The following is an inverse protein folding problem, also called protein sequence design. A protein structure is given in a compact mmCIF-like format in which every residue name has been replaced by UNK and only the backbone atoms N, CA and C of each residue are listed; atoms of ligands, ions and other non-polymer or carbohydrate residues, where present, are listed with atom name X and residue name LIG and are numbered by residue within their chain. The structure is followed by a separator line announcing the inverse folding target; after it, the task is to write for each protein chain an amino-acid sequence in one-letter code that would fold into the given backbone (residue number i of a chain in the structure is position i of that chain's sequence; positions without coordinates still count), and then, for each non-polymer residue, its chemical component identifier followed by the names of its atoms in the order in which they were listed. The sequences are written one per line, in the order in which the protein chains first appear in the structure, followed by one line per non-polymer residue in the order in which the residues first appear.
data_IF_831479903470
#
_entry.id   IF_831479903470
#
_cell.length_a   1.000
_cell.length_b   1.000
_cell.length_c   1.000
_cell.angle_alpha   90.00
_cell.angle_beta   90.00
_cell.angle_gamma   90.00
#
_symmetry.space_group_name_H-M   'P 1'
#
loop_
_entity.id
_entity.type
_entity.pdbx_description
1 polymer ?
#
# COMPACT_ATOMS: atom_id res chain seq x y z
N UNK A 1 -25.05 45.10 -26.30
CA UNK A 1 -24.19 44.07 -27.16
C UNK A 1 -22.79 44.58 -27.02
N UNK A 2 -21.88 43.34 -26.13
CA UNK A 2 -21.70 42.30 -25.63
C UNK A 2 -20.74 42.02 -24.93
N UNK A 3 -20.86 41.38 -24.02
CA UNK A 3 -19.76 40.64 -23.23
C UNK A 3 -19.00 41.22 -22.07
N UNK A 4 -18.65 41.62 -21.01
CA UNK A 4 -17.40 41.35 -20.30
C UNK A 4 -17.57 39.77 -19.78
N UNK A 5 -16.14 39.22 -19.94
CA UNK A 5 -16.25 38.27 -19.75
C UNK A 5 -15.96 38.09 -17.77
N UNK A 6 -17.15 37.51 -17.34
CA UNK A 6 -16.74 37.23 -15.92
C UNK A 6 -15.67 36.08 -15.80
N UNK A 7 -14.53 36.32 -15.29
CA UNK A 7 -13.99 35.20 -14.62
C UNK A 7 -14.61 34.27 -13.13
N UNK A 8 -14.44 32.85 -13.69
CA UNK A 8 -15.27 32.20 -13.46
C UNK A 8 -14.16 31.64 -12.19
N UNK A 9 -13.91 31.93 -10.42
CA UNK A 9 -13.00 31.17 -9.93
C UNK A 9 -12.85 29.87 -10.45
N UNK A 10 -12.13 29.04 -11.26
CA UNK A 10 -11.90 27.49 -10.35
C UNK A 10 -11.21 27.46 -9.26
N UNK A 11 -11.88 26.73 -8.48
CA UNK A 11 -12.18 26.31 -7.28
C UNK A 11 -10.88 25.14 -7.61
N UNK A 12 -9.50 25.48 -7.72
CA UNK A 12 -8.75 24.18 -7.65
C UNK A 12 -9.32 23.48 -6.13
N UNK A 13 -9.89 22.23 -6.29
CA UNK A 13 -9.96 20.91 -5.19
C UNK A 13 -8.68 20.81 -5.22
N UNK A 14 -8.29 20.81 -4.15
CA UNK A 14 -6.97 20.46 -3.37
C UNK A 14 -7.35 18.78 -3.10
N UNK A 15 -6.12 17.96 -3.68
CA UNK A 15 -6.38 16.69 -3.23
C UNK A 15 -6.68 16.22 -1.52
N UNK A 16 -7.93 16.03 -1.46
CA UNK A 16 -8.17 15.86 -0.13
C UNK A 16 -7.79 14.74 0.35
N UNK A 17 -5.68 14.55 0.35
CA UNK A 17 -5.32 13.78 1.57
C UNK A 17 -6.09 14.04 2.87
N UNK A 18 -7.05 12.85 3.15
CA UNK A 18 -7.93 12.38 4.64
C UNK A 18 -6.47 12.84 5.32
N UNK A 19 -6.13 13.83 5.72
CA UNK A 19 -5.44 13.81 6.89
C UNK A 19 -5.84 13.41 7.99
N UNK A 20 -5.73 11.86 8.66
CA UNK A 20 -5.92 11.13 9.39
C UNK A 20 -6.31 12.45 10.95
N UNK A 21 -7.26 12.45 10.90
CA UNK A 21 -7.73 13.68 12.05
C UNK A 21 -7.44 12.36 13.39
N UNK A 22 -6.15 13.20 14.01
CA UNK A 22 -5.33 12.88 15.78
C UNK A 22 -6.43 13.18 16.49
N UNK A 23 -7.56 13.03 16.96
CA UNK A 23 -8.61 13.49 18.07
C UNK A 23 -8.58 11.66 18.01
N UNK A 24 -8.57 11.27 18.86
CA UNK A 24 -8.53 10.28 19.82
C UNK A 24 -10.56 9.73 20.11
N UNK A 25 -11.10 9.98 18.76
CA UNK A 25 -12.83 9.80 19.47
C UNK A 25 -13.25 8.19 18.67
N UNK A 26 -13.02 7.77 19.48
CA UNK A 26 -13.56 6.07 18.97
C UNK A 26 -15.56 6.18 18.86
N UNK A 27 -15.64 7.37 19.16
CA UNK A 27 -17.27 7.37 19.27
C UNK A 27 -18.40 7.10 17.66
N UNK A 28 -17.55 7.15 16.75
CA UNK A 28 -17.99 7.07 15.44
C UNK A 28 -17.40 5.66 14.83
N UNK A 29 -17.96 4.46 15.39
CA UNK A 29 -17.68 3.26 14.78
C UNK A 29 -17.56 3.31 13.40
N UNK A 30 -18.98 4.10 12.80
CA UNK A 30 -18.88 3.98 10.90
C UNK A 30 -17.63 4.47 10.37
N UNK A 31 -17.55 5.27 10.52
CA UNK A 31 -15.78 6.27 10.60
C UNK A 31 -14.72 5.40 10.82
N UNK A 32 -14.62 4.66 12.18
CA UNK A 32 -13.40 4.03 11.80
C UNK A 32 -13.78 2.84 11.05
N UNK A 33 -14.51 2.29 10.83
CA UNK A 33 -14.74 1.29 9.50
C UNK A 33 -14.23 1.77 8.31
N UNK A 34 -14.78 2.75 7.87
CA UNK A 34 -13.68 3.22 6.78
C UNK A 34 -12.74 3.62 6.72
N UNK A 35 -12.24 3.98 7.54
CA UNK A 35 -10.22 4.54 8.23
C UNK A 35 -9.84 3.03 7.84
N UNK A 36 -10.13 1.86 8.39
CA UNK A 36 -10.06 0.30 8.59
C UNK A 36 -9.69 -0.21 7.14
N UNK A 37 -11.15 0.02 6.71
CA UNK A 37 -11.35 -0.17 4.92
C UNK A 37 -10.01 0.21 3.81
N UNK A 38 -10.23 2.12 3.85
CA UNK A 38 -8.75 2.35 3.94
C UNK A 38 -7.81 1.77 3.48
N UNK A 39 -7.33 1.68 4.91
CA UNK A 39 -5.71 1.23 5.49
C UNK A 39 -5.33 -0.22 4.93
N UNK A 40 -6.39 -0.92 5.05
CA UNK A 40 -6.76 -2.22 4.36
C UNK A 40 -6.07 -2.07 3.01
N UNK A 41 -6.57 -1.76 2.17
CA UNK A 41 -6.52 -1.09 0.99
C UNK A 41 -5.08 -0.98 0.77
N UNK A 42 -4.94 -0.02 0.97
CA UNK A 42 -4.00 1.15 0.94
C UNK A 42 -2.17 0.03 1.77
N UNK A 43 -2.17 -0.81 2.41
CA UNK A 43 -1.65 -1.76 2.58
C UNK A 43 -1.09 -3.14 2.13
N UNK A 44 -2.38 -3.07 1.76
CA UNK A 44 -2.63 -4.31 0.31
C UNK A 44 -1.63 -4.09 -0.57
N UNK A 45 -1.55 -2.93 -1.07
CA UNK A 45 -1.40 -2.23 -2.22
C UNK A 45 0.15 -2.09 -2.06
N UNK A 46 0.61 -1.89 -1.01
CA UNK A 46 2.24 -1.64 -0.25
C UNK A 46 2.99 -2.93 -0.32
N UNK A 47 1.80 -4.22 -0.32
CA UNK A 47 2.71 -5.76 -0.11
C UNK A 47 3.30 -6.16 1.35
N UNK A 48 2.40 -5.33 2.49
CA UNK A 48 2.14 -5.22 3.87
C UNK A 48 1.39 -6.33 4.77
N UNK A 49 1.23 -7.15 4.43
CA UNK A 49 0.01 -8.48 4.12
C UNK A 49 -0.71 -8.59 5.88
N UNK A 50 0.45 -8.63 6.67
CA UNK A 50 -0.13 -8.72 8.08
C UNK A 50 -0.87 -7.64 8.36
N UNK A 51 -0.19 -6.59 8.23
CA UNK A 51 -0.92 -5.40 8.66
C UNK A 51 -2.39 -4.84 8.28
N UNK A 52 -2.51 -5.55 6.58
CA UNK A 52 -3.52 -5.59 5.91
C UNK A 52 -5.05 -6.81 6.23
N UNK A 53 -4.58 -7.64 6.70
CA UNK A 53 -5.20 -8.96 7.17
C UNK A 53 -5.28 -8.28 8.74
N UNK A 54 -4.60 -7.74 9.49
CA UNK A 54 -4.94 -7.29 10.58
C UNK A 54 -6.38 -5.86 11.00
N UNK A 55 -6.43 -5.20 10.04
CA UNK A 55 -7.11 -4.18 9.45
C UNK A 55 -8.38 -4.53 9.20
N UNK A 56 -8.13 -5.48 7.98
CA UNK A 56 -9.55 -6.79 7.51
C UNK A 56 -10.13 -7.03 8.23
N UNK A 57 -9.60 -7.71 9.80
CA UNK A 57 -10.35 -8.73 10.53
C UNK A 57 -11.07 -8.32 11.60
N UNK A 58 -10.60 -7.02 11.93
CA UNK A 58 -11.41 -5.43 12.61
C UNK A 58 -12.08 -5.21 11.38
N UNK A 59 -12.33 -4.77 10.63
CA UNK A 59 -13.04 -4.04 9.41
C UNK A 59 -14.33 -4.92 9.70
N UNK A 60 -14.10 -6.46 9.34
CA UNK A 60 -15.25 -7.13 9.44
C UNK A 60 -16.11 -7.88 10.83
N UNK A 61 -15.51 -7.31 11.77
CA UNK A 61 -16.06 -7.35 13.43
C UNK A 61 -17.50 -6.38 13.38
N UNK A 62 -17.27 -5.13 12.51
CA UNK A 62 -18.01 -4.07 12.60
C UNK A 62 -19.03 -4.07 11.91
N UNK A 63 -20.58 -3.76 11.55
CA UNK A 63 -21.50 -3.89 10.41
C UNK A 63 -21.39 -3.41 9.57
N UNK A 64 -21.89 -4.16 8.57
CA UNK A 64 -22.04 -3.62 7.08
C UNK A 64 -21.91 -2.39 6.87
N UNK A 65 -21.34 -1.78 5.90
CA UNK A 65 -22.06 -0.22 5.74
C UNK A 65 -22.11 -0.67 4.15
N UNK A 66 -23.30 0.50 4.28
CA UNK A 66 -24.23 0.54 2.54
C UNK A 66 -23.38 0.94 1.85
N UNK A 67 -23.84 0.70 0.46
CA UNK A 67 -23.06 1.06 -1.10
C UNK A 67 -22.52 2.58 -1.06
N UNK A 68 -23.64 3.91 -0.32
CA UNK A 68 -23.74 4.94 -0.45
C UNK A 68 -22.87 5.28 0.42
N UNK A 69 -22.40 4.56 1.45
CA UNK A 69 -21.34 5.29 2.70
C UNK A 69 -19.90 4.76 2.04
N UNK A 70 -19.66 4.31 1.21
CA UNK A 70 -18.37 3.66 0.64
C UNK A 70 -17.32 4.55 0.21
N UNK A 71 -16.35 4.66 0.92
CA UNK A 71 -15.54 5.53 0.71
C UNK A 71 -15.26 5.85 -0.94
N UNK A 72 -15.06 6.85 -1.89
CA UNK A 72 -14.53 6.28 -3.17
C UNK A 72 -12.93 6.15 -2.96
N UNK A 73 -12.70 5.14 -4.22
CA UNK A 73 -10.90 4.64 -4.74
C UNK A 73 -10.34 6.31 -4.30
N UNK A 74 -9.16 6.73 -3.50
CA UNK A 74 -7.92 7.08 -3.55
C UNK A 74 -7.71 7.82 -5.04
N UNK A 75 -7.92 9.41 -5.58
CA UNK A 75 -7.14 9.61 -6.93
C UNK A 75 -6.32 9.37 -6.79
N UNK A 76 -5.82 8.55 -8.07
CA UNK A 76 -4.54 8.66 -8.58
C UNK A 76 -3.47 10.02 -8.77
N UNK A 77 -2.55 9.34 -8.46
CA UNK A 77 -1.63 10.92 -8.85
C UNK A 77 -1.04 10.82 -9.37
N UNK A 78 -0.53 11.96 -10.35
CA UNK A 78 0.74 12.01 -11.56
C UNK A 78 1.65 11.28 -11.63
N UNK A 79 2.14 11.48 -10.33
CA UNK A 79 3.45 10.54 -10.00
C UNK A 79 2.88 8.58 -10.28
N UNK A 80 1.53 8.18 -10.02
CA UNK A 80 1.46 7.17 -9.42
C UNK A 80 1.13 6.74 -10.67
N UNK A 81 0.24 7.68 -11.85
CA UNK A 81 0.02 7.94 -13.23
C UNK A 81 1.09 7.33 -14.11
N UNK A 82 2.57 7.44 -13.80
CA UNK A 82 3.78 7.30 -14.81
C UNK A 82 4.25 6.27 -14.33
N UNK A 83 4.29 5.92 -12.95
CA UNK A 83 4.96 4.25 -12.88
C UNK A 83 3.25 3.02 -12.69
N UNK A 84 2.58 3.50 -13.19
CA UNK A 84 1.42 2.50 -12.82
C UNK A 84 1.52 0.78 -13.57
N UNK A 85 2.52 1.03 -14.53
CA UNK A 85 3.18 -0.23 -15.39
C UNK A 85 3.95 -0.82 -14.93
N UNK A 86 4.84 -0.02 -14.68
CA UNK A 86 6.68 -0.83 -14.04
C UNK A 86 5.72 -1.23 -12.57
N UNK A 87 5.11 -0.51 -11.64
CA UNK A 87 4.13 -1.07 -10.16
C UNK A 87 3.67 -1.95 -10.47
N UNK A 88 2.61 -2.23 -11.44
CA UNK A 88 1.87 -3.27 -11.58
C UNK A 88 2.21 -4.52 -11.93
N UNK A 89 3.68 -4.47 -13.05
CA UNK A 89 4.22 -5.59 -13.06
C UNK A 89 5.17 -5.98 -11.94
N UNK A 90 5.39 -5.08 -11.06
CA UNK A 90 6.54 -5.33 -10.27
C UNK A 90 5.47 -5.90 -8.76
N UNK A 91 4.40 -5.12 -8.70
CA UNK A 91 3.61 -6.48 -7.90
C UNK A 91 3.46 -7.52 -8.33
N UNK A 92 3.04 -7.67 -9.60
CA UNK A 92 2.76 -9.66 -10.11
C UNK A 92 3.63 -9.79 -9.42
N UNK A 93 5.03 -9.87 -9.80
CA UNK A 93 6.27 -10.26 -9.27
C UNK A 93 6.14 -10.40 -8.06
N UNK A 94 6.25 -9.63 -7.12
CA UNK A 94 6.00 -9.71 -5.50
C UNK A 94 5.24 -10.46 -5.39
N UNK A 95 3.92 -10.69 -5.57
CA UNK A 95 2.77 -11.53 -5.71
C UNK A 95 3.51 -12.99 -5.52
N UNK A 96 4.33 -13.23 -6.41
CA UNK A 96 4.75 -14.81 -6.63
C UNK A 96 6.13 -14.88 -5.89
N UNK A 97 6.71 -13.85 -4.80
CA UNK A 97 7.66 -13.90 -4.31
C UNK A 97 8.89 -14.14 -4.87
N UNK A 98 8.46 -13.56 -5.73
CA UNK A 98 9.89 -13.08 -6.92
C UNK A 98 10.88 -11.66 -6.41
N UNK A 99 11.16 -11.42 -5.70
CA UNK A 99 11.43 -10.23 -4.85
C UNK A 99 12.44 -9.24 -5.70
N UNK A 100 13.68 -9.91 -5.96
CA UNK A 100 14.74 -9.36 -6.44
C UNK A 100 14.26 -8.83 -8.53
N UNK A 101 13.52 -9.91 -8.95
CA UNK A 101 13.10 -9.04 -10.08
C UNK A 101 12.12 -8.35 -9.77
N UNK A 102 11.05 -8.28 -8.88
CA UNK A 102 10.48 -6.77 -8.93
C UNK A 102 11.30 -5.61 -7.76
N UNK A 103 12.13 -5.24 -7.45
CA UNK A 103 13.07 -4.43 -7.33
C UNK A 103 13.89 -3.71 -8.56
N UNK A 104 13.79 -5.03 -9.46
CA UNK A 104 14.86 -4.56 -11.11
C UNK A 104 14.13 -3.53 -11.63
N UNK A 105 12.37 -3.50 -11.93
CA UNK A 105 11.82 -2.96 -12.02
C UNK A 105 11.57 -1.68 -12.06
N UNK A 106 11.73 -1.54 -10.60
CA UNK A 106 11.03 -0.57 -9.77
C UNK A 106 12.55 0.49 -9.02
N UNK A 107 13.45 0.21 -9.90
CA UNK A 107 14.65 0.69 -9.88
C UNK A 107 14.80 2.38 -9.94
N UNK A 108 14.27 2.61 -11.02
CA UNK A 108 14.15 3.97 -11.30
C UNK A 108 12.72 4.80 -11.27
N UNK A 109 11.51 4.39 -10.17
CA UNK A 109 10.60 4.79 -10.02
C UNK A 109 10.32 5.86 -9.61
N UNK A 110 9.28 7.46 -9.25
CA UNK A 110 9.85 8.00 -8.25
C UNK A 110 8.18 8.31 -7.48
N UNK A 111 7.46 7.55 -7.69
CA UNK A 111 6.09 7.66 -6.37
C UNK A 111 6.56 7.24 -5.09
N UNK A 112 5.90 7.35 -4.58
CA UNK A 112 6.10 6.98 -3.38
C UNK A 112 5.76 5.57 -2.94
N UNK A 113 4.95 5.46 -3.60
CA UNK A 113 4.66 3.90 -3.43
C UNK A 113 5.32 3.08 -3.92
N UNK A 114 5.68 3.43 -5.38
CA UNK A 114 6.84 2.43 -5.91
C UNK A 114 8.14 2.08 -5.47
N UNK A 115 8.66 3.33 -5.09
CA UNK A 115 9.66 3.43 -3.70
C UNK A 115 9.41 2.55 -2.67
N UNK A 116 8.85 2.85 -2.04
CA UNK A 116 8.28 1.53 -0.66
C UNK A 116 8.69 0.32 -1.23
N UNK A 117 7.77 -0.15 -2.41
CA UNK A 117 8.12 -1.51 -2.49
C UNK A 117 9.28 -2.22 -2.99
N UNK A 118 9.69 -0.89 -3.99
CA UNK A 118 11.48 -1.09 -4.20
C UNK A 118 12.20 -1.67 -2.76
N UNK A 119 12.06 -0.66 -1.91
CA UNK A 119 13.00 -0.73 -0.68
C UNK A 119 12.59 -1.84 -0.20
N UNK A 120 10.89 -2.18 0.01
CA UNK A 120 10.75 -3.28 0.70
C UNK A 120 11.17 -4.51 0.35
N UNK A 121 10.98 -5.35 -1.23
CA UNK A 121 11.49 -5.86 -1.67
C UNK A 121 12.63 -6.41 -1.60
N UNK A 122 13.81 -5.55 -1.52
CA UNK A 122 15.31 -5.37 -1.46
C UNK A 122 15.74 -5.72 0.16
N UNK A 123 14.63 -5.78 0.88
CA UNK A 123 14.57 -5.87 2.25
C UNK A 123 14.17 -7.30 2.58
N UNK A 124 13.29 -7.52 1.89
CA UNK A 124 12.84 -9.14 1.62
C UNK A 124 13.91 -10.27 0.94
N UNK A 125 14.43 -9.93 0.04
CA UNK A 125 15.48 -10.77 -0.51
C UNK A 125 16.70 -10.85 0.55
N UNK A 126 16.92 -10.13 1.19
CA UNK A 126 18.01 -10.00 2.19
C UNK A 126 17.67 -10.67 3.64
N UNK A 127 16.37 -10.87 3.88
CA UNK A 127 16.17 -11.24 4.97
C UNK A 127 15.87 -12.92 4.43
N UNK A 128 15.90 -13.06 3.20
CA UNK A 128 15.22 -14.59 2.76
C UNK A 128 16.91 -15.16 2.97
N UNK A 129 17.48 -14.46 1.73
CA UNK A 129 19.11 -14.80 1.86
C UNK A 129 19.59 -15.42 3.07
N UNK A 130 19.43 -14.76 4.25
CA UNK A 130 19.97 -14.95 5.65
C UNK A 130 19.25 -15.81 6.30
N UNK A 131 18.16 -16.34 5.93
CA UNK A 131 17.25 -17.09 6.54
C UNK A 131 17.81 -18.27 6.61
N UNK A 132 18.23 -18.63 5.07
CA UNK A 132 18.58 -19.63 4.13
C UNK A 132 19.98 -19.76 4.24
N UNK A 133 20.93 -18.86 5.00
CA UNK A 133 22.26 -19.38 5.08
C UNK A 133 22.24 -19.72 6.59
N UNK A 134 21.23 -19.61 7.40
CA UNK A 134 21.41 -20.09 9.44
C UNK A 134 21.17 -21.32 8.89
N UNK A 135 19.86 -21.66 8.12
CA UNK A 135 19.41 -23.26 7.97
C UNK A 135 20.22 -23.57 7.60
N UNK A 136 20.79 -23.48 6.76
CA UNK A 136 22.13 -24.48 6.20
C UNK A 136 22.91 -24.82 6.97
N UNK A 137 23.30 -23.45 8.22
CA UNK A 137 24.52 -24.06 8.57
C UNK A 137 24.32 -24.74 9.90
N UNK A 138 22.57 -24.77 10.47
CA UNK A 138 21.95 -25.52 11.32
C UNK A 138 22.12 -26.85 10.84
N UNK A 139 21.77 -27.33 9.46
CA UNK A 139 21.70 -28.49 9.23
C UNK A 139 23.32 -29.48 9.16
N UNK A 140 24.12 -28.16 9.13
CA UNK A 140 25.56 -29.05 8.85
C UNK A 140 25.87 -29.49 9.84
N UNK A 141 25.58 -28.76 11.17
CA UNK A 141 25.75 -29.22 12.54
C UNK A 141 25.22 -30.51 13.30
N UNK A 142 24.24 -30.32 12.39
CA UNK A 142 23.87 -32.30 12.86
C UNK A 142 24.04 -32.72 11.96
N UNK A 143 24.66 -32.97 10.83
CA UNK A 143 25.29 -34.16 10.18
C UNK A 143 26.46 -34.35 10.52
N UNK A 144 27.61 -32.92 11.66
CA UNK A 144 28.72 -33.52 11.70
C UNK A 144 28.67 -34.14 13.39
N UNK A 145 27.57 -34.60 14.06
CA UNK A 145 27.51 -34.88 15.00
C UNK A 145 26.88 -36.86 15.18
N UNK A 146 26.29 -37.44 13.51
CA UNK A 146 26.22 -38.75 13.75
C UNK A 146 27.19 -39.23 12.96
#
# INVERSE_FOLDING_TARGET
MAANPTVVPVALTAPVVQVLSASGDFSNLREIKKQLLLIAGLTRERGLLHSSKWSAELAFSLPALPLAELQPPPPITEEDAQDMDAYTLAKAYFDVKEYDRAAHFLHGCNSKKAYFLYMYSRYLVRAITFREASTFRAREKVKSFK
#
